data_IF_821350817161
#
_entry.id   IF_821350817161
#
_cell.length_a   1.000
_cell.length_b   1.000
_cell.length_c   1.000
_cell.angle_alpha   90.00
_cell.angle_beta   90.00
_cell.angle_gamma   90.00
#
_symmetry.space_group_name_H-M   'P 1'
#
loop_
_entity.id
_entity.type
_entity.pdbx_description
1 polymer ?
#
# COMPACT_ATOMS: atom_id res chain seq x y z
N UNK A 1 6.40 36.78 -26.16
CA UNK A 1 6.08 35.10 -26.56
C UNK A 1 6.01 34.21 -25.54
N UNK A 2 7.16 33.82 -24.39
CA UNK A 2 7.21 32.94 -23.37
C UNK A 2 5.83 33.74 -22.30
N UNK A 3 5.77 34.62 -22.28
CA UNK A 3 4.43 35.56 -21.29
C UNK A 3 2.68 35.22 -22.39
N UNK A 4 3.41 34.56 -23.44
CA UNK A 4 1.75 34.66 -24.12
C UNK A 4 1.45 33.17 -23.78
N UNK A 5 2.42 32.32 -23.47
CA UNK A 5 2.05 30.45 -23.24
C UNK A 5 1.89 30.47 -21.90
N UNK A 6 2.53 31.29 -20.87
CA UNK A 6 2.37 31.42 -19.58
C UNK A 6 1.36 31.47 -18.95
N UNK A 7 0.29 32.77 -19.77
CA UNK A 7 -0.85 33.27 -20.08
C UNK A 7 -1.89 31.90 -19.85
N UNK A 8 -1.84 31.37 -21.33
CA UNK A 8 -2.45 30.57 -21.18
C UNK A 8 -2.53 28.99 -20.82
N UNK A 9 -1.39 29.03 -20.24
CA UNK A 9 -1.19 27.63 -19.54
C UNK A 9 -2.30 28.39 -18.10
N UNK A 10 -1.95 29.39 -17.51
CA UNK A 10 -2.58 29.75 -16.50
C UNK A 10 -4.13 29.83 -16.31
N UNK A 11 -4.59 30.44 -17.58
CA UNK A 11 -5.66 30.95 -17.97
C UNK A 11 -6.30 29.26 -18.43
N UNK A 12 -5.91 28.56 -19.03
CA UNK A 12 -6.72 27.25 -19.07
C UNK A 12 -6.27 25.86 -18.95
N UNK A 13 -5.04 25.60 -18.06
CA UNK A 13 -4.53 24.68 -17.50
C UNK A 13 -4.56 23.96 -15.98
N UNK A 14 -3.47 25.40 -15.82
CA UNK A 14 -2.77 25.41 -14.75
C UNK A 14 -2.86 26.45 -13.95
N UNK A 15 -3.56 27.46 -12.93
CA UNK A 15 -3.46 28.33 -12.67
C UNK A 15 -1.84 28.73 -11.54
N UNK A 16 -1.65 28.28 -11.14
CA UNK A 16 0.24 27.67 -10.51
C UNK A 16 1.10 28.07 -10.90
N UNK A 17 1.19 27.22 -12.57
CA UNK A 17 2.06 27.10 -13.94
C UNK A 17 3.14 28.12 -13.80
N UNK A 18 4.40 27.99 -14.32
CA UNK A 18 5.49 29.10 -13.90
C UNK A 18 6.56 28.80 -15.14
N UNK A 19 7.03 29.23 -15.88
CA UNK A 19 8.40 29.31 -16.19
C UNK A 19 9.62 30.75 -15.89
N UNK A 20 10.77 30.08 -16.16
CA UNK A 20 11.67 30.57 -15.73
C UNK A 20 13.34 30.55 -16.80
N UNK A 21 14.25 31.30 -16.71
CA UNK A 21 15.62 30.11 -17.21
C UNK A 21 15.80 29.24 -16.85
N UNK A 22 16.68 28.54 -16.94
CA UNK A 22 17.09 27.38 -16.70
C UNK A 22 18.35 27.38 -16.48
N UNK A 23 19.36 27.42 -15.08
CA UNK A 23 20.09 27.62 -14.13
C UNK A 23 21.00 26.63 -15.32
N UNK A 24 21.29 25.46 -15.62
CA UNK A 24 22.04 24.75 -16.02
C UNK A 24 22.69 24.20 -17.66
N UNK A 25 21.88 25.91 -17.90
CA UNK A 25 22.20 26.10 -19.64
C UNK A 25 23.88 25.97 -19.73
N UNK A 26 24.30 26.67 -19.02
CA UNK A 26 26.16 26.82 -19.05
C UNK A 26 26.94 25.33 -19.06
N UNK A 27 26.41 24.46 -19.17
CA UNK A 27 26.53 22.90 -18.92
C UNK A 27 26.52 22.21 -20.38
N UNK A 28 25.29 22.96 -20.95
CA UNK A 28 25.38 22.58 -22.65
C UNK A 28 26.32 22.81 -23.54
N UNK A 29 26.89 21.80 -24.88
CA UNK A 29 27.67 22.70 -25.69
C UNK A 29 27.13 24.15 -26.11
N UNK A 30 28.30 25.04 -26.80
CA UNK A 30 28.35 25.64 -27.70
C UNK A 30 26.67 25.35 -28.69
N UNK A 31 27.05 24.57 -29.44
CA UNK A 31 26.31 24.04 -30.27
C UNK A 31 24.79 24.35 -29.85
N UNK A 32 24.32 23.62 -29.07
CA UNK A 32 22.96 23.87 -28.38
C UNK A 32 22.65 25.00 -27.28
N UNK A 33 23.45 25.81 -26.83
CA UNK A 33 23.47 27.13 -26.30
C UNK A 33 23.04 28.34 -27.86
N UNK A 34 23.39 27.79 -28.73
CA UNK A 34 23.66 29.27 -30.12
C UNK A 34 22.14 28.74 -30.52
N UNK A 35 21.62 27.30 -30.75
CA UNK A 35 20.33 26.51 -31.66
C UNK A 35 18.77 26.90 -30.72
N UNK A 36 19.00 26.96 -29.06
CA UNK A 36 17.82 26.95 -28.56
C UNK A 36 17.53 27.73 -27.23
N UNK A 37 16.44 28.51 -26.97
CA UNK A 37 16.74 28.71 -25.60
C UNK A 37 16.02 27.79 -24.58
N UNK A 38 16.59 27.94 -23.69
CA UNK A 38 15.84 27.13 -22.41
C UNK A 38 15.31 27.63 -21.65
N UNK A 39 14.50 26.85 -20.70
CA UNK A 39 13.40 27.43 -19.77
C UNK A 39 13.06 26.46 -19.06
N UNK A 40 13.08 26.45 -17.53
CA UNK A 40 12.15 25.73 -16.68
C UNK A 40 10.86 25.58 -16.51
N UNK A 41 10.30 25.20 -16.93
CA UNK A 41 8.23 24.98 -16.68
C UNK A 41 7.97 24.70 -15.76
N UNK A 42 6.60 24.52 -14.77
CA UNK A 42 6.44 24.07 -13.85
C UNK A 42 5.22 24.45 -14.74
N UNK A 43 3.93 22.91 -14.77
CA UNK A 43 3.16 22.80 -14.94
C UNK A 43 2.38 21.26 -14.19
N UNK A 44 0.72 21.55 -13.67
CA UNK A 44 0.57 20.46 -12.89
C UNK A 44 1.08 19.63 -11.83
N UNK A 45 2.22 20.43 -11.65
CA UNK A 45 3.00 20.30 -10.05
C UNK A 45 4.31 19.44 -10.82
N UNK A 46 4.68 19.33 -12.25
CA UNK A 46 5.60 18.62 -12.80
C UNK A 46 6.42 19.85 -13.26
N UNK A 47 7.57 19.53 -13.39
CA UNK A 47 9.10 20.39 -13.77
C UNK A 47 9.29 19.82 -15.08
N UNK A 48 9.22 20.65 -16.34
CA UNK A 48 9.75 20.21 -17.31
C UNK A 48 10.70 21.12 -18.12
N UNK A 49 11.79 20.93 -18.83
CA UNK A 49 12.80 21.82 -19.42
C UNK A 49 11.97 22.36 -21.17
N UNK A 50 11.73 23.37 -21.29
CA UNK A 50 11.16 24.05 -22.42
C UNK A 50 12.61 24.02 -23.01
N UNK A 51 12.61 23.31 -24.05
CA UNK A 51 13.67 23.65 -25.80
C UNK A 51 12.66 24.53 -26.65
N UNK A 52 12.87 25.82 -26.62
CA UNK A 52 12.72 26.69 -27.92
C UNK A 52 13.71 27.00 -28.76
N UNK A 53 13.25 26.40 -30.17
CA UNK A 53 14.12 26.75 -31.28
C UNK A 53 14.42 28.17 -32.12
N UNK A 54 15.72 28.77 -31.69
CA UNK A 54 15.55 29.83 -32.08
C UNK A 54 15.43 29.82 -33.64
N UNK A 55 16.30 28.86 -34.66
CA UNK A 55 15.98 28.55 -36.02
C UNK A 55 15.17 27.87 -36.32
N UNK A 56 14.50 27.37 -37.66
CA UNK A 56 14.18 26.45 -38.23
C UNK A 56 14.64 24.70 -37.74
N UNK A 57 13.16 24.43 -37.63
CA UNK A 57 13.29 23.17 -36.91
C UNK A 57 13.97 21.85 -37.60
N UNK A 58 15.01 21.39 -36.60
CA UNK A 58 15.36 20.37 -37.72
C UNK A 58 14.48 19.15 -38.15
N UNK A 59 15.27 18.15 -38.84
CA UNK A 59 15.05 16.64 -38.50
C UNK A 59 14.64 16.00 -37.29
N UNK A 60 13.29 15.30 -37.53
CA UNK A 60 12.55 15.15 -36.24
C UNK A 60 13.69 14.12 -35.42
N UNK A 61 14.67 13.07 -35.83
CA UNK A 61 15.91 12.19 -35.56
C UNK A 61 16.59 13.07 -34.93
N UNK A 62 16.94 14.47 -35.43
CA UNK A 62 17.99 15.39 -34.78
C UNK A 62 17.24 16.00 -33.81
N UNK A 63 16.26 16.43 -34.00
CA UNK A 63 15.54 16.95 -32.62
C UNK A 63 15.48 16.03 -31.14
N UNK A 64 15.31 14.82 -31.47
CA UNK A 64 15.37 13.30 -30.46
C UNK A 64 17.14 13.08 -30.37
N UNK A 65 17.75 13.17 -30.81
CA UNK A 65 19.50 13.09 -30.62
C UNK A 65 19.51 14.36 -29.88
N UNK A 66 19.05 15.85 -29.47
CA UNK A 66 19.54 17.13 -29.02
C UNK A 66 18.46 16.67 -27.81
N UNK A 67 17.48 16.50 -27.76
CA UNK A 67 16.55 15.71 -25.81
C UNK A 67 17.41 14.50 -25.56
N UNK A 68 18.27 13.93 -26.50
CA UNK A 68 18.74 12.70 -25.63
C UNK A 68 20.25 13.50 -24.90
N UNK A 69 20.99 14.65 -25.48
CA UNK A 69 21.98 14.96 -25.02
C UNK A 69 21.49 15.78 -23.40
N UNK A 70 20.48 16.41 -23.83
CA UNK A 70 19.62 17.47 -22.47
C UNK A 70 19.62 16.13 -21.69
N UNK A 71 19.26 15.00 -22.05
CA UNK A 71 18.87 14.39 -20.62
C UNK A 71 19.80 13.97 -19.89
N UNK A 72 21.01 14.08 -20.39
CA UNK A 72 22.13 13.75 -19.53
C UNK A 72 22.49 15.05 -18.35
N UNK A 73 21.88 15.73 -18.68
CA UNK A 73 22.51 17.05 -17.69
C UNK A 73 20.77 17.53 -16.52
N UNK A 74 19.76 16.69 -16.92
CA UNK A 74 18.67 16.79 -16.05
C UNK A 74 17.79 15.77 -15.72
N UNK A 75 17.22 15.46 -14.94
CA UNK A 75 16.28 14.34 -14.75
C UNK A 75 14.51 15.00 -15.51
N UNK A 76 14.80 15.95 -15.71
CA UNK A 76 13.29 16.50 -16.06
C UNK A 76 13.19 16.31 -17.59
N UNK A 77 11.46 15.83 -17.84
CA UNK A 77 11.26 15.79 -19.69
C UNK A 77 11.80 16.89 -19.97
N UNK A 78 12.40 17.02 -20.99
CA UNK A 78 12.31 18.07 -22.17
C UNK A 78 11.39 17.75 -22.95
N UNK A 79 10.61 19.03 -23.05
CA UNK A 79 9.40 19.49 -24.40
C UNK A 79 10.16 20.70 -25.30
N UNK A 80 9.65 19.95 -26.61
CA UNK A 80 9.88 21.73 -27.34
C UNK A 80 9.02 21.96 -27.71
N UNK A 81 9.28 23.52 -27.40
CA UNK A 81 8.73 24.93 -27.73
C UNK A 81 8.91 25.27 -29.36
N UNK A 82 7.58 25.77 -29.87
CA UNK A 82 7.49 26.10 -30.92
C UNK A 82 6.37 26.72 -31.83
N UNK A 83 6.43 27.83 -32.31
CA UNK A 83 5.57 28.65 -32.63
C UNK A 83 4.41 28.47 -33.53
N UNK A 84 5.21 27.56 -34.62
CA UNK A 84 3.73 26.98 -35.43
C UNK A 84 4.75 25.94 -36.10
N UNK A 85 4.16 24.95 -35.89
CA UNK A 85 4.20 23.13 -36.11
C UNK A 85 3.15 23.02 -37.23
N UNK A 86 3.57 22.34 -38.50
CA UNK A 86 2.40 22.26 -39.54
C UNK A 86 2.48 20.94 -38.68
N UNK A 87 0.52 20.71 -39.66
CA UNK A 87 -0.32 19.43 -39.27
C UNK A 87 0.82 18.35 -39.50
N UNK A 88 1.80 18.08 -40.67
CA UNK A 88 2.58 16.86 -40.53
C UNK A 88 3.90 16.86 -39.72
N UNK A 89 4.41 17.63 -39.23
CA UNK A 89 5.26 18.06 -38.46
C UNK A 89 4.49 17.71 -37.21
N UNK A 90 3.30 17.97 -36.13
CA UNK A 90 2.94 17.64 -35.73
C UNK A 90 2.96 15.92 -35.58
N UNK A 91 2.20 15.40 -36.52
CA UNK A 91 2.21 13.97 -36.63
C UNK A 91 3.43 13.06 -36.45
N UNK A 92 4.49 13.84 -36.95
CA UNK A 92 5.79 12.96 -36.46
C UNK A 92 6.32 13.26 -35.95
N UNK A 93 6.39 13.97 -34.83
CA UNK A 93 6.54 14.17 -33.59
C UNK A 93 5.56 13.29 -32.11
N UNK A 94 4.70 12.98 -33.09
CA UNK A 94 3.65 12.15 -31.93
C UNK A 94 4.08 10.84 -32.20
N UNK A 95 4.49 10.74 -33.20
CA UNK A 95 4.87 9.48 -34.27
C UNK A 95 5.59 8.59 -33.35
N UNK A 96 6.74 9.90 -32.90
CA UNK A 96 8.26 9.48 -32.70
C UNK A 96 8.30 10.06 -30.57
N UNK A 97 6.61 9.86 -30.40
CA UNK A 97 7.21 10.48 -28.63
C UNK A 97 7.83 11.72 -28.43
N UNK A 98 8.31 12.80 -29.49
CA UNK A 98 9.19 14.25 -28.87
C UNK A 98 7.40 14.35 -28.25
N UNK A 99 7.80 14.82 -26.93
CA UNK A 99 6.82 16.37 -26.10
C UNK A 99 6.83 17.96 -26.82
N UNK A 100 5.83 18.22 -26.88
CA UNK A 100 5.97 19.63 -27.59
C UNK A 100 5.00 20.73 -26.63
N UNK A 101 4.99 21.63 -27.03
CA UNK A 101 4.00 22.85 -26.73
C UNK A 101 4.10 23.82 -27.55
N UNK A 102 2.96 24.46 -28.21
CA UNK A 102 2.60 26.07 -28.90
C UNK A 102 1.62 26.91 -28.58
N UNK A 103 2.48 28.14 -28.77
CA UNK A 103 1.82 29.45 -27.93
C UNK A 103 0.25 29.58 -28.27
N UNK A 104 -0.16 29.04 -29.04
CA UNK A 104 -1.72 28.78 -29.21
C UNK A 104 -2.39 27.80 -28.34
N UNK A 105 -1.47 27.05 -27.77
CA UNK A 105 -2.11 25.87 -26.57
C UNK A 105 -1.98 24.72 -27.43
N UNK A 106 -1.58 24.60 -28.72
CA UNK A 106 -1.77 23.12 -29.05
C UNK A 106 -0.49 22.43 -28.30
N UNK A 107 -0.59 21.06 -28.05
CA UNK A 107 0.28 20.62 -27.06
C UNK A 107 0.78 19.13 -27.17
N UNK A 108 1.21 17.89 -27.00
CA UNK A 108 1.54 17.19 -27.23
C UNK A 108 2.57 16.39 -26.20
N UNK A 109 2.03 16.10 -24.36
CA UNK A 109 2.30 16.01 -22.79
C UNK A 109 2.45 14.65 -22.46
N UNK A 110 2.87 13.79 -23.20
CA UNK A 110 2.47 12.61 -22.76
C UNK A 110 2.88 12.28 -21.33
N UNK A 111 4.32 12.85 -21.12
CA UNK A 111 4.28 12.73 -19.82
C UNK A 111 3.66 13.30 -18.84
N UNK A 112 2.53 14.39 -19.04
CA UNK A 112 1.48 15.03 -18.11
C UNK A 112 0.48 13.46 -18.14
N UNK A 113 -0.42 13.33 -19.56
CA UNK A 113 -0.77 12.28 -19.40
C UNK A 113 -0.96 11.07 -18.94
N UNK A 114 0.22 10.20 -18.36
CA UNK A 114 0.79 9.33 -17.21
C UNK A 114 0.58 9.75 -16.30
N UNK A 115 1.01 11.30 -16.01
CA UNK A 115 1.22 11.12 -14.52
C UNK A 115 -1.15 12.05 -14.20
N UNK A 116 -1.76 12.06 -15.07
CA UNK A 116 -3.03 11.92 -14.84
C UNK A 116 -3.46 10.79 -14.21
N UNK A 117 -3.15 9.69 -14.56
CA UNK A 117 -3.36 8.83 -13.99
C UNK A 117 -2.10 8.23 -12.89
N UNK A 118 -1.43 8.96 -12.58
CA UNK A 118 -0.46 9.15 -11.48
C UNK A 118 -1.46 10.58 -10.52
N UNK A 119 -2.09 10.67 -10.02
CA UNK A 119 -2.54 11.38 -8.91
C UNK A 119 -1.44 10.89 -8.28
N UNK A 120 -0.61 11.54 -7.08
CA UNK A 120 0.37 10.77 -6.02
C UNK A 120 0.56 9.86 -5.75
N UNK A 121 0.95 8.86 -5.74
CA UNK A 121 1.34 7.79 -5.37
C UNK A 121 1.97 8.37 -4.10
N UNK A 122 1.65 9.19 -2.95
CA UNK A 122 1.94 8.92 -2.03
C UNK A 122 2.12 7.29 -1.53
N UNK A 123 2.44 6.50 -2.13
CA UNK A 123 3.52 5.20 -1.54
C UNK A 123 4.70 5.54 -0.74
N UNK A 124 4.25 7.10 0.05
CA UNK A 124 4.57 6.08 1.45
C UNK A 124 3.37 5.58 1.53
N UNK A 125 3.25 4.02 1.86
CA UNK A 125 2.81 3.74 2.85
C UNK A 125 1.96 4.29 3.88
N UNK A 126 0.91 5.04 4.56
CA UNK A 126 0.73 5.73 5.31
C UNK A 126 0.79 5.31 6.76
N UNK A 127 1.38 3.94 6.47
CA UNK A 127 1.69 2.94 7.61
C UNK A 127 2.71 1.84 7.70
N UNK A 128 3.85 1.65 8.10
CA UNK A 128 4.78 0.14 7.89
C UNK A 128 4.06 -1.28 8.09
N UNK A 129 2.67 -0.88 9.07
CA UNK A 129 2.16 -2.31 9.83
C UNK A 129 1.07 -2.14 9.94
N UNK A 130 -0.80 -2.89 9.71
CA UNK A 130 -1.61 -2.86 9.86
C UNK A 130 -1.81 -2.26 11.47
N UNK A 131 -2.97 -0.93 11.46
CA UNK A 131 -3.66 -1.38 13.05
C UNK A 131 -4.39 -2.38 13.65
N UNK A 132 -4.58 -2.74 14.92
CA UNK A 132 -5.39 -3.87 14.84
C UNK A 132 -6.56 -4.32 14.12
N UNK A 133 -7.57 -3.24 13.92
CA UNK A 133 -8.33 -3.14 13.43
C UNK A 133 -8.33 -3.17 11.98
N UNK A 134 -7.25 -3.08 11.23
CA UNK A 134 -7.21 -3.52 10.02
C UNK A 134 -6.50 -5.00 9.60
N UNK A 135 -5.32 -5.00 10.99
CA UNK A 135 -5.49 -6.69 10.60
C UNK A 135 -6.56 -7.53 11.08
N UNK A 136 -7.41 -7.27 11.91
CA UNK A 136 -8.62 -8.02 11.84
C UNK A 136 -9.84 -8.23 10.72
N UNK A 137 -9.71 -6.87 10.06
CA UNK A 137 -10.83 -6.51 9.00
C UNK A 137 -10.24 -7.36 7.80
N UNK A 138 -8.36 -7.32 7.67
CA UNK A 138 -7.79 -8.36 6.54
C UNK A 138 -8.14 -9.84 6.77
N UNK A 139 -8.18 -10.44 8.11
CA UNK A 139 -8.19 -11.75 8.45
C UNK A 139 -9.30 -12.05 8.33
N UNK A 140 -10.41 -11.35 8.54
CA UNK A 140 -12.23 -11.54 8.40
C UNK A 140 -12.18 -11.80 6.81
N UNK A 141 -11.85 -10.55 5.90
CA UNK A 141 -11.94 -10.67 4.43
C UNK A 141 -11.05 -12.09 3.86
N UNK A 142 -10.05 -12.66 4.08
CA UNK A 142 -9.03 -13.80 4.34
C UNK A 142 -10.45 -14.92 4.16
N UNK A 143 -10.78 -14.93 5.13
CA UNK A 143 -11.74 -16.61 5.56
C UNK A 143 -13.20 -16.36 4.75
N UNK A 144 -13.42 -14.50 4.48
CA UNK A 144 -15.00 -14.63 3.82
C UNK A 144 -14.37 -14.33 1.80
N UNK A 145 -13.88 -15.16 1.35
CA UNK A 145 -13.00 -14.59 0.16
C UNK A 145 -14.41 -14.51 -0.86
N UNK A 146 -15.42 -14.33 -1.11
CA UNK A 146 -16.05 -14.08 -1.92
C UNK A 146 -17.32 -12.50 -1.37
N UNK A 147 -17.14 -12.26 -0.53
CA UNK A 147 -17.28 -11.52 0.11
C UNK A 147 -17.65 -9.83 -0.04
N UNK A 148 -18.02 -9.23 -0.82
CA UNK A 148 -18.89 -7.43 -0.46
C UNK A 148 -19.19 -7.01 0.06
N UNK A 149 -18.20 -6.24 1.44
CA UNK A 149 -18.93 -5.54 2.49
C UNK A 149 -18.17 -3.77 2.37
N UNK A 150 -19.45 -3.80 3.12
CA UNK A 150 -19.36 -2.10 3.43
C UNK A 150 -18.85 -2.24 4.89
N UNK A 151 -18.62 -0.74 5.10
CA UNK A 151 -17.67 -0.64 6.19
C UNK A 151 -18.82 -0.62 7.48
N UNK A 152 -20.24 -0.26 7.23
CA UNK A 152 -21.64 -0.57 8.05
C UNK A 152 -21.57 -1.94 8.75
N UNK A 153 -21.57 -2.82 7.20
CA UNK A 153 -21.76 -4.87 7.55
C UNK A 153 -20.83 -4.50 8.61
N UNK A 154 -19.34 -4.36 7.93
CA UNK A 154 -18.06 -5.04 8.63
C UNK A 154 -18.54 -4.21 10.20
N UNK A 155 -18.50 -3.44 10.65
CA UNK A 155 -19.05 -2.65 11.94
C UNK A 155 -20.38 -3.42 12.76
N UNK A 156 -20.84 -3.89 12.02
CA UNK A 156 -21.96 -4.76 12.55
C UNK A 156 -21.77 -6.09 12.80
N UNK A 157 -21.02 -6.83 12.19
CA UNK A 157 -20.21 -8.37 12.67
C UNK A 157 -19.43 -8.10 13.37
N UNK A 158 -18.51 -7.10 13.40
CA UNK A 158 -17.66 -7.12 14.74
C UNK A 158 -17.97 -6.44 16.04
N UNK A 159 -19.45 -5.84 16.07
CA UNK A 159 -19.41 -4.73 17.00
C UNK A 159 -18.47 -3.51 17.08
N UNK A 160 -17.33 -3.00 15.81
CA UNK A 160 -16.83 -1.74 16.23
C UNK A 160 -17.58 -0.68 15.65
N UNK A 161 -17.33 0.39 16.05
CA UNK A 161 -17.58 1.69 15.23
C UNK A 161 -17.69 1.30 13.64
N UNK A 162 -18.81 2.53 13.05
CA UNK A 162 -18.55 2.46 11.71
C UNK A 162 -17.27 3.38 11.44
N UNK A 163 -17.16 4.23 12.04
CA UNK A 163 -15.76 5.11 11.39
C UNK A 163 -14.49 4.22 11.75
N UNK A 164 -14.66 3.60 12.99
CA UNK A 164 -13.36 2.44 12.87
C UNK A 164 -13.07 1.32 11.80
N UNK A 165 -14.30 0.85 11.40
CA UNK A 165 -14.55 0.06 10.36
C UNK A 165 -13.93 0.43 8.89
N UNK A 166 -14.36 1.83 8.68
CA UNK A 166 -14.36 2.59 7.44
C UNK A 166 -12.70 2.88 7.36
N UNK A 167 -12.09 3.07 9.02
CA UNK A 167 -10.45 4.02 8.49
C UNK A 167 -9.96 2.01 8.00
N UNK A 168 -10.06 1.16 8.73
CA UNK A 168 -9.72 -0.09 8.43
C UNK A 168 -9.79 -0.72 7.39
N UNK A 169 -10.86 -0.77 6.47
CA UNK A 169 -11.08 -1.16 5.29
C UNK A 169 -10.06 0.22 4.12
N UNK A 170 -10.22 1.22 4.52
CA UNK A 170 -9.18 2.30 3.75
C UNK A 170 -7.73 1.92 4.05
N UNK A 171 -7.37 1.23 4.71
CA UNK A 171 -5.67 0.92 5.41
C UNK A 171 -5.32 0.07 4.41
N UNK A 172 -6.51 -0.92 4.47
CA UNK A 172 -6.25 -2.39 3.35
C UNK A 172 -6.23 -1.85 1.41
N UNK A 173 -7.13 -1.02 1.23
CA UNK A 173 -6.82 -0.23 0.46
C UNK A 173 -5.99 0.59 -0.51
N UNK A 174 -5.25 1.25 0.56
CA UNK A 174 -3.94 2.14 0.68
C UNK A 174 -3.15 1.20 0.42
N UNK A 175 -3.12 0.16 1.40
CA UNK A 175 -2.39 -1.41 1.05
C UNK A 175 -2.66 -2.25 -0.72
N UNK A 176 -3.12 -1.86 -1.42
CA UNK A 176 -3.49 -2.38 -2.41
C UNK A 176 -4.40 -3.65 -2.42
N UNK A 177 -5.00 -4.46 -0.99
CA UNK A 177 -5.91 -5.61 -1.03
C UNK A 177 -7.42 -5.55 -1.08
N UNK A 178 -7.83 -4.29 -1.50
CA UNK A 178 -9.16 -3.89 -1.65
C UNK A 178 -9.17 -2.82 -3.06
N UNK A 179 -10.51 -3.14 -3.45
CA UNK A 179 -10.57 -2.59 -4.35
C UNK A 179 -12.33 -2.01 -3.70
N UNK A 180 -12.97 -0.62 -4.37
CA UNK A 180 -14.10 -0.60 -4.18
C UNK A 180 -15.30 0.01 -5.17
N UNK A 181 -16.46 -0.38 -4.93
CA UNK A 181 -17.68 0.22 -5.68
C UNK A 181 -18.49 1.25 -5.28
N UNK A 182 -18.86 2.63 -5.73
CA UNK A 182 -19.96 3.15 -4.74
C UNK A 182 -21.30 2.76 -5.07
N UNK A 183 -21.63 2.43 -4.23
CA UNK A 183 -22.96 1.92 -3.89
C UNK A 183 -24.37 2.85 -2.91
N UNK A 184 -25.60 3.04 -3.29
CA UNK A 184 -26.34 3.19 -2.47
C UNK A 184 -27.18 4.99 -2.64
N UNK A 185 -28.44 5.13 -2.14
CA UNK A 185 -28.86 5.97 -3.09
C UNK A 185 -28.22 7.49 -3.01
N UNK A 186 -27.62 7.99 -2.06
CA UNK A 186 -26.86 9.05 -1.94
C UNK A 186 -24.99 8.94 -2.72
N UNK A 187 -24.99 8.11 -3.41
CA UNK A 187 -23.52 7.54 -3.78
C UNK A 187 -22.56 8.12 -3.22
N UNK A 188 -22.80 7.55 -1.55
CA UNK A 188 -21.58 7.54 -0.59
C UNK A 188 -21.32 6.31 0.22
N UNK A 189 -21.69 5.38 -0.24
CA UNK A 189 -20.82 3.91 0.62
C UNK A 189 -20.24 3.40 -0.16
N UNK A 190 -18.89 2.89 -0.12
CA UNK A 190 -18.05 1.90 -0.73
C UNK A 190 -18.67 1.02 -0.16
N UNK A 191 -18.34 -0.36 -1.47
CA UNK A 191 -18.17 -1.27 -0.85
C UNK A 191 -17.23 -2.07 -1.49
N UNK A 192 -16.71 -2.65 -1.00
CA UNK A 192 -15.36 -3.11 -0.99
C UNK A 192 -15.29 -4.65 -1.37
N UNK A 193 -14.76 -5.02 -2.01
CA UNK A 193 -14.17 -6.51 -2.10
C UNK A 193 -12.56 -6.52 -2.70
N UNK A 194 -12.07 -7.60 -1.82
CA UNK A 194 -10.74 -8.27 -1.93
C UNK A 194 -9.95 -9.09 -3.19
N UNK A 195 -9.30 -8.68 -3.78
CA UNK A 195 -8.30 -9.07 -4.41
C UNK A 195 -8.23 -10.61 -4.35
N UNK A 196 -7.71 -11.46 -5.36
CA UNK A 196 -7.65 -12.44 -5.67
C UNK A 196 -6.68 -13.82 -4.78
N UNK A 197 -6.72 -14.87 -3.97
CA UNK A 197 -5.52 -15.36 -3.56
C UNK A 197 -4.86 -16.21 -5.08
N UNK A 198 -3.29 -16.27 -4.53
CA UNK A 198 -2.79 -15.81 -3.38
C UNK A 198 -1.96 -14.52 -3.02
N UNK A 199 -2.09 -13.34 -4.28
CA UNK A 199 -1.65 -12.34 -4.18
C UNK A 199 -2.83 -11.64 -2.53
N UNK A 200 -3.61 -11.84 -2.18
CA UNK A 200 -4.36 -11.27 -1.32
C UNK A 200 -3.40 -11.69 0.34
N UNK A 201 -2.90 -12.08 0.25
CA UNK A 201 -2.07 -12.68 1.50
C UNK A 201 -0.43 -12.56 1.21
N UNK A 202 0.05 -12.34 0.23
CA UNK A 202 1.42 -12.02 -0.01
C UNK A 202 1.76 -10.71 -0.31
N UNK A 203 0.95 -9.73 -0.39
CA UNK A 203 1.29 -8.85 -0.74
C UNK A 203 0.80 -7.64 0.92
N UNK A 204 -0.31 -8.80 1.43
CA UNK A 204 -0.64 -8.14 2.90
C UNK A 204 0.98 -8.49 4.07
N UNK A 205 1.84 -9.60 3.69
CA UNK A 205 2.77 -10.32 4.45
C UNK A 205 3.51 -9.23 5.36
N UNK A 206 4.03 -8.17 4.54
CA UNK A 206 4.77 -6.82 4.80
C UNK A 206 4.23 -6.26 6.07
N UNK A 207 2.88 -6.10 6.29
CA UNK A 207 2.22 -4.98 7.22
C UNK A 207 1.45 -6.18 7.83
N UNK A 208 2.04 -7.15 8.17
CA UNK A 208 0.81 -7.85 9.03
C UNK A 208 1.84 -7.99 10.28
N UNK A 209 1.30 -8.28 11.67
CA UNK A 209 1.80 -8.58 13.19
C UNK A 209 1.96 -9.88 13.76
N UNK A 210 2.36 -9.56 14.25
CA UNK A 210 1.99 -10.68 15.57
C UNK A 210 0.60 -9.76 16.58
N UNK A 211 -0.52 -10.89 16.52
CA UNK A 211 -1.32 -10.68 17.30
C UNK A 211 -1.63 -9.89 18.72
N UNK A 212 -0.78 -10.11 19.78
CA UNK A 212 -0.67 -10.30 20.71
C UNK A 212 0.70 -9.22 20.93
N UNK A 213 0.63 -8.35 21.99
CA UNK A 213 1.51 -7.43 23.00
C UNK A 213 2.04 -8.01 23.92
N UNK A 214 1.42 -8.97 24.63
CA UNK A 214 1.99 -9.39 25.82
C UNK A 214 1.50 -10.77 25.74
N UNK A 215 2.41 -11.16 26.89
CA UNK A 215 2.23 -12.65 27.65
C UNK A 215 2.21 -12.66 29.25
N UNK A 216 1.22 -13.33 29.85
CA UNK A 216 1.32 -13.57 30.73
C UNK A 216 0.92 -15.14 31.28
N UNK A 217 1.60 -15.30 32.68
CA UNK A 217 0.94 -16.64 33.33
C UNK A 217 0.14 -16.94 33.91
N UNK A 218 -0.50 -18.00 34.25
CA UNK A 218 -1.84 -17.88 35.37
C UNK A 218 -1.92 -18.91 35.77
N UNK A 219 -2.27 -19.30 36.71
CA UNK A 219 -2.73 -20.73 37.84
C UNK A 219 -4.10 -21.69 37.00
N UNK A 220 -4.80 -20.64 36.66
CA UNK A 220 -6.06 -20.88 35.96
C UNK A 220 -6.59 -20.19 34.66
N UNK A 221 -7.12 -20.82 33.79
CA UNK A 221 -7.66 -20.38 32.26
C UNK A 221 -8.50 -19.39 32.47
N UNK A 222 -8.37 -18.33 31.89
CA UNK A 222 -9.62 -17.63 31.83
C UNK A 222 -11.10 -18.09 31.22
N UNK A 223 -12.01 -17.87 31.39
CA UNK A 223 -13.61 -18.85 31.09
C UNK A 223 -13.76 -18.19 29.53
N UNK A 224 -13.23 -16.96 29.01
CA UNK A 224 -13.04 -16.55 27.89
C UNK A 224 -12.49 -16.65 26.95
N UNK A 225 -10.93 -17.41 27.34
CA UNK A 225 -9.81 -18.03 26.73
C UNK A 225 -10.29 -18.74 25.26
N UNK A 226 -9.82 -18.53 24.32
CA UNK A 226 -8.99 -19.81 23.19
C UNK A 226 -7.81 -19.96 23.55
N UNK A 227 -8.05 -21.66 22.92
CA UNK A 227 -7.12 -22.34 22.39
C UNK A 227 -6.07 -21.50 21.45
N UNK A 228 -4.61 -21.16 21.34
CA UNK A 228 -3.80 -20.74 21.34
C UNK A 228 -2.59 -21.36 20.88
N UNK A 229 -1.35 -20.80 19.65
CA UNK A 229 -0.41 -21.00 19.64
C UNK A 229 0.57 -22.43 19.89
N UNK A 230 1.32 -23.06 20.50
CA UNK A 230 2.03 -24.62 20.15
C UNK A 230 0.37 -25.48 20.95
N UNK A 231 -0.75 -24.90 21.42
CA UNK A 231 -1.39 -26.12 21.90
C UNK A 231 -2.68 -26.28 21.12
N UNK A 232 -2.79 -25.39 19.78
CA UNK A 232 -3.33 -25.65 18.65
C UNK A 232 -3.00 -26.77 17.82
N UNK A 233 -1.54 -26.54 17.37
CA UNK A 233 -0.72 -27.40 17.20
C UNK A 233 -1.08 -28.88 17.47
N UNK A 234 -0.88 -28.87 18.70
CA UNK A 234 -0.80 -30.38 19.46
C UNK A 234 -1.95 -30.81 19.64
N UNK A 235 -3.67 -30.24 19.26
CA UNK A 235 -4.67 -30.65 19.35
C UNK A 235 -4.74 -31.18 17.38
N UNK A 236 -4.49 -30.64 16.48
CA UNK A 236 -4.29 -30.97 15.55
C UNK A 236 -3.56 -31.75 14.27
N UNK A 237 -2.09 -32.00 15.44
CA UNK A 237 -0.73 -32.94 14.95
C UNK A 237 -0.72 -33.58 15.58
N UNK A 238 0.16 -34.38 15.35
CA UNK A 238 0.96 -35.27 16.67
C UNK A 238 2.29 -34.75 17.49
N UNK A 239 2.05 -33.55 17.54
CA UNK A 239 2.79 -32.54 18.24
C UNK A 239 2.52 -32.66 19.84
N UNK A 240 3.46 -32.73 20.74
CA UNK A 240 2.99 -33.38 22.07
C UNK A 240 2.63 -31.97 22.84
N UNK A 241 1.18 -31.84 23.58
CA UNK A 241 1.26 -30.81 24.45
C UNK A 241 2.08 -29.95 25.16
N UNK A 242 2.18 -28.65 25.03
CA UNK A 242 3.06 -27.79 25.81
C UNK A 242 3.00 -27.85 27.03
N UNK A 243 4.20 -28.13 27.72
CA UNK A 243 3.99 -27.58 29.65
C UNK A 243 2.67 -26.42 29.66
N UNK A 244 3.01 -25.57 29.34
CA UNK A 244 2.02 -24.59 29.28
C UNK A 244 0.97 -24.30 28.56
N UNK A 245 0.29 -25.18 28.91
CA UNK A 245 -1.31 -24.70 27.50
C UNK A 245 -1.77 -23.40 27.05
N UNK A 246 -1.27 -22.96 25.68
CA UNK A 246 -1.59 -21.69 25.26
C UNK A 246 -2.68 -20.99 25.09
N UNK A 247 -3.33 -20.25 25.38
CA UNK A 247 -4.71 -19.42 25.03
C UNK A 247 -4.65 -17.87 24.66
N UNK A 248 -5.29 -17.58 24.24
CA UNK A 248 -5.53 -16.42 23.90
C UNK A 248 -6.99 -15.66 24.05
N UNK A 249 -6.72 -14.40 24.47
CA UNK A 249 -7.95 -13.37 24.78
C UNK A 249 -7.41 -12.09 24.53
N UNK A 250 -9.01 -11.47 24.09
CA UNK A 250 -9.07 -9.99 23.90
C UNK A 250 -8.60 -9.00 25.24
N UNK A 251 -7.13 -8.23 24.84
CA UNK A 251 -7.02 -7.53 26.22
C UNK A 251 -7.78 -6.80 26.94
N UNK A 252 -8.56 -5.92 26.19
CA UNK A 252 -9.63 -5.72 26.92
C UNK A 252 -10.88 -6.78 27.52
N UNK A 253 -10.98 -7.49 27.88
CA UNK A 253 -11.56 -8.96 28.39
C UNK A 253 -10.82 -9.30 29.27
N UNK A 254 -9.55 -9.42 29.19
CA UNK A 254 -8.93 -10.08 30.63
C UNK A 254 -8.73 -9.21 31.80
N UNK A 255 -9.81 -10.19 32.62
CA UNK A 255 -10.20 -9.51 34.14
C UNK A 255 -9.44 -10.65 35.00
N UNK A 256 -8.57 -10.73 35.40
CA UNK A 256 -7.72 -11.45 35.74
C UNK A 256 -7.51 -11.31 37.56
N UNK A 257 -7.42 -11.59 39.11
CA UNK A 257 -7.35 -10.98 40.09
C UNK A 257 -5.68 -11.44 39.53
N UNK A 258 -5.00 -10.30 40.81
CA UNK A 258 -3.78 -10.36 40.66
C UNK A 258 -2.92 -11.68 41.58
N UNK A 259 -3.80 -12.70 42.54
CA UNK A 259 -3.17 -13.49 42.46
C UNK A 259 -2.79 -14.93 41.94
N UNK A 260 -3.71 -14.74 40.59
CA UNK A 260 -4.18 -15.70 39.85
C UNK A 260 -2.92 -15.27 38.49
N UNK A 261 -2.12 -14.09 38.68
CA UNK A 261 -1.02 -13.80 37.60
C UNK A 261 0.34 -14.15 38.97
N UNK A 262 1.26 -15.10 38.02
CA UNK A 262 2.55 -16.15 38.06
C UNK A 262 3.24 -15.12 36.97
N UNK A 263 4.41 -14.11 38.06
CA UNK A 263 5.55 -12.96 37.27
C UNK A 263 6.42 -13.75 37.47
N UNK A 264 7.16 -14.21 38.40
CA UNK A 264 8.53 -14.82 38.84
C UNK A 264 8.77 -16.46 37.82
N UNK A 265 9.63 -16.15 37.30
CA UNK A 265 10.42 -17.19 36.14
C UNK A 265 10.30 -18.38 36.41
N UNK A 266 11.13 -18.66 37.60
CA UNK A 266 11.40 -20.01 38.04
C UNK A 266 10.04 -20.53 38.44
N UNK A 267 9.71 -19.76 39.68
CA UNK A 267 7.85 -20.79 39.47
C UNK A 267 7.19 -21.25 38.75
N UNK A 268 7.05 -20.12 37.67
CA UNK A 268 7.10 -20.72 36.27
C UNK A 268 7.30 -21.82 35.27
N UNK A 269 8.84 -21.94 35.77
CA UNK A 269 9.20 -23.49 35.48
C UNK A 269 8.81 -24.41 36.04
N UNK A 270 8.65 -24.18 37.78
CA UNK A 270 8.72 -25.51 38.13
C UNK A 270 7.06 -25.75 38.58
N UNK A 271 6.30 -25.15 38.44
CA UNK A 271 4.52 -25.30 38.30
C UNK A 271 4.03 -25.54 37.42
N UNK A 272 2.68 -26.37 37.07
CA UNK A 272 1.31 -25.78 36.23
C UNK A 272 1.09 -24.80 35.69
N UNK A 273 1.41 -23.73 34.86
CA UNK A 273 0.43 -22.23 34.45
C UNK A 273 -0.06 -22.87 33.24
N UNK A 274 -0.96 -21.52 32.59
CA UNK A 274 -1.52 -21.50 31.71
C UNK A 274 -0.61 -20.72 30.91
N UNK A 275 -0.08 -20.25 29.59
CA UNK A 275 0.03 -19.28 29.08
C UNK A 275 -0.70 -18.39 28.10
N UNK A 276 -0.92 -16.72 28.37
CA UNK A 276 -2.21 -16.59 28.29
C UNK A 276 -1.70 -14.92 27.07
N UNK A 277 -2.06 -15.74 26.06
CA UNK A 277 -1.70 -14.71 25.22
C UNK A 277 -3.09 -13.36 25.01
N UNK A 278 -2.41 -11.93 25.15
CA UNK A 278 -3.25 -10.87 25.22
C UNK A 278 -3.15 -10.09 23.91
N UNK A 279 -4.36 -10.36 23.12
CA UNK A 279 -4.42 -9.41 21.83
C UNK A 279 -4.94 -8.26 21.64
N UNK A 280 -4.51 -8.01 20.84
CA UNK A 280 -4.61 -6.54 20.55
C UNK A 280 -6.43 -6.24 19.73
N UNK A 281 -7.20 -7.78 19.17
CA UNK A 281 -8.41 -7.17 18.57
C UNK A 281 -8.89 -8.89 19.50
N UNK A 282 -10.41 -9.27 19.57
CA UNK A 282 -11.06 -10.21 19.57
C UNK A 282 -11.04 -11.18 19.14
N UNK A 283 -9.78 -12.53 19.73
CA UNK A 283 -9.97 -13.75 18.46
C UNK A 283 -11.09 -14.30 18.40
N UNK A 284 -12.24 -14.18 19.23
CA UNK A 284 -13.45 -14.79 19.49
C UNK A 284 -14.15 -14.38 17.93
N UNK A 285 -14.13 -13.07 17.10
CA UNK A 285 -14.67 -12.15 15.89
C UNK A 285 -13.67 -13.75 14.96
N UNK A 286 -13.25 -13.98 14.44
CA UNK A 286 -12.76 -14.93 13.82
C UNK A 286 -12.37 -16.79 14.11
N UNK A 287 -12.49 -17.06 15.51
CA UNK A 287 -12.61 -18.24 15.66
C UNK A 287 -13.37 -18.88 15.05
N UNK A 288 -13.04 -20.49 15.00
CA UNK A 288 -13.66 -21.89 14.75
C UNK A 288 -13.11 -22.49 15.66
N UNK A 289 -14.44 -23.46 16.31
CA UNK A 289 -14.09 -24.55 16.85
C UNK A 289 -13.68 -24.36 18.13
N UNK A 290 -13.64 -23.07 19.08
CA UNK A 290 -12.94 -22.46 20.53
C UNK A 290 -11.06 -22.54 20.29
N UNK A 291 -10.87 -22.03 18.95
CA UNK A 291 -9.51 -22.11 18.56
C UNK A 291 -9.51 -20.63 17.82
N UNK A 292 -8.08 -20.18 17.78
CA UNK A 292 -8.02 -19.14 17.22
C UNK A 292 -7.55 -19.48 15.60
N UNK A 293 -8.01 -18.75 14.79
CA UNK A 293 -7.81 -18.66 13.35
C UNK A 293 -6.48 -19.21 12.48
N UNK A 294 -6.38 -19.73 11.37
CA UNK A 294 -5.21 -20.43 10.87
C UNK A 294 -4.13 -18.83 10.62
N UNK A 295 -4.59 -17.99 10.21
CA UNK A 295 -3.96 -17.06 9.74
C UNK A 295 -2.87 -16.15 10.81
N UNK A 296 -3.91 -15.93 12.39
CA UNK A 296 -3.40 -15.55 13.61
C UNK A 296 -2.43 -16.79 13.97
N UNK A 297 -2.66 -18.11 13.54
CA UNK A 297 -2.13 -19.30 14.16
C UNK A 297 -0.37 -18.90 13.28
N UNK A 298 -0.70 -18.71 12.13
CA UNK A 298 0.41 -18.40 11.32
C UNK A 298 1.27 -17.34 11.73
N UNK A 299 0.87 -15.91 11.82
CA UNK A 299 1.63 -14.73 12.43
C UNK A 299 2.15 -15.38 13.66
N UNK A 300 1.55 -15.86 14.75
CA UNK A 300 1.96 -16.24 15.94
C UNK A 300 3.63 -17.55 15.73
N UNK A 301 3.17 -18.26 15.02
CA UNK A 301 4.11 -19.39 15.20
C UNK A 301 5.40 -19.41 14.01
N UNK A 302 4.76 -18.60 12.75
CA UNK A 302 5.89 -18.68 11.61
C UNK A 302 7.17 -18.43 11.85
N UNK A 303 7.76 -17.65 13.04
CA UNK A 303 9.31 -17.59 13.48
C UNK A 303 9.70 -18.38 14.33
N UNK A 304 8.91 -19.32 14.22
CA UNK A 304 9.24 -20.66 15.44
C UNK A 304 11.08 -21.08 15.06
N UNK A 305 11.57 -21.38 16.01
CA UNK A 305 13.06 -22.00 16.05
C UNK A 305 13.25 -23.84 15.84
N UNK A 306 11.68 -23.91 16.66
CA UNK A 306 11.40 -25.74 16.34
C UNK A 306 11.08 -26.01 15.18
N UNK A 307 11.68 -27.16 14.65
CA UNK A 307 11.65 -27.33 13.30
C UNK A 307 10.21 -28.35 13.12
N UNK A 308 9.88 -28.83 14.73
CA UNK A 308 8.76 -29.96 14.88
C UNK A 308 7.51 -29.06 14.60
N UNK A 309 7.69 -27.94 14.92
CA UNK A 309 6.56 -26.76 14.96
C UNK A 309 6.53 -26.03 13.92
N UNK A 310 7.16 -26.12 13.03
CA UNK A 310 7.54 -25.58 11.56
C UNK A 310 6.86 -26.50 10.76
N UNK A 311 6.86 -27.71 10.81
CA UNK A 311 6.34 -29.13 10.47
C UNK A 311 4.88 -28.97 10.48
N UNK A 312 4.42 -28.82 12.10
CA UNK A 312 2.87 -28.99 12.34
C UNK A 312 2.26 -28.05 11.81
N UNK A 313 3.04 -26.61 11.44
CA UNK A 313 2.02 -25.85 11.50
C UNK A 313 1.96 -25.96 9.53
N UNK A 314 3.08 -26.37 8.89
CA UNK A 314 2.87 -26.37 7.69
C UNK A 314 1.95 -27.26 7.14
N UNK A 315 1.29 -28.77 8.12
CA UNK A 315 0.61 -29.58 7.78
C UNK A 315 -0.60 -29.11 8.40
N UNK A 316 -0.85 -28.12 9.33
CA UNK A 316 -2.12 -27.63 9.70
C UNK A 316 -2.66 -26.83 8.36
N UNK A 317 -1.39 -25.85 7.80
CA UNK A 317 -1.94 -24.52 6.48
C UNK A 317 -2.22 -25.27 4.90
N UNK A 318 -1.75 -26.68 4.62
CA UNK A 318 -1.28 -26.50 3.37
C UNK A 318 -2.75 -27.16 2.73
N UNK A 319 -3.87 -27.18 3.55
CA UNK A 319 -5.30 -27.02 2.46
C UNK A 319 -5.69 -25.59 2.32
N UNK A 320 -5.04 -24.50 3.20
CA UNK A 320 -5.26 -22.93 2.65
C UNK A 320 -4.75 -23.02 1.29
N UNK A 321 -5.67 -21.86 0.84
CA UNK A 321 -5.50 -21.60 -0.94
C UNK A 321 -4.25 -20.19 -0.86
N UNK A 322 -3.90 -19.55 0.59
CA UNK A 322 -3.32 -18.26 0.47
C UNK A 322 -2.24 -18.81 1.18
N UNK A 323 -1.78 -19.71 1.88
CA UNK A 323 -0.28 -20.97 2.16
C UNK A 323 0.10 -21.14 0.93
N UNK A 324 1.66 -20.87 0.72
CA UNK A 324 2.10 -21.31 -0.37
C UNK A 324 3.44 -22.28 -0.54
N UNK A 325 3.92 -22.43 0.92
CA UNK A 325 5.24 -23.42 1.46
C UNK A 325 6.09 -22.30 1.69
#
# INVERSE_FOLDING_TARGET
>A
MLNKLLNYIKENIDDYGDIKAWGDVHQLTLFMRSNYDYFEMTILNQKCILMKSMNELPGVDQVIKHIQQIKHHTEYPVVLHHDGLTRYRRKSLIKSRVPFIMTDGQMYLPFLGLNLYYGPELNKNKFDVFSPVAQLAFIYLNNHKDSKISATDFAQETGLTTMSASRALNELFDATLLSYEIKGKTNRSKVYQRISNPEYFNKAKKYLRRPYKKVVYTTQAPENALIAGESVLSELTLLNSPKHPVYAIYKNEFDMKSDFIVTNKDLINDIFCYEIQLWDYNPRLLSTNNRVDHVSLYLTLQNSRDDRMKQALDEVLRGEEWYTG
#
